data_IF_199869697512
#
_entry.id   IF_199869697512
#
_cell.length_a   1.000
_cell.length_b   1.000
_cell.length_c   1.000
_cell.angle_alpha   90.00
_cell.angle_beta   90.00
_cell.angle_gamma   90.00
#
_symmetry.space_group_name_H-M   'P 1'
#
loop_
_entity.id
_entity.type
_entity.pdbx_description
1 polymer ?
#
# COMPACT_ATOMS: atom_id res chain seq x y z
N UNK A 1 -12.25 -3.58 -46.80
CA UNK A 1 -11.46 -2.06 -46.67
C UNK A 1 -10.74 -2.14 -45.73
N UNK A 2 -9.22 -2.08 -44.97
CA UNK A 2 -8.57 -2.35 -44.43
C UNK A 2 -8.99 -1.81 -42.45
N UNK A 3 -8.90 -3.43 -41.84
CA UNK A 3 -7.68 -3.71 -41.27
C UNK A 3 -6.97 -2.53 -40.56
N UNK A 4 -6.99 -1.98 -39.39
CA UNK A 4 -5.56 -1.11 -38.50
C UNK A 4 -4.98 -2.61 -37.79
N UNK A 5 -3.96 -2.21 -38.05
CA UNK A 5 -2.33 -3.50 -37.22
C UNK A 5 -2.38 -2.71 -35.90
N UNK A 6 -3.02 -3.92 -35.07
CA UNK A 6 -1.92 -3.87 -33.92
C UNK A 6 -0.59 -4.96 -34.22
N UNK A 7 0.48 -4.08 -34.12
CA UNK A 7 1.86 -5.07 -33.98
C UNK A 7 2.02 -5.40 -32.51
N UNK A 8 2.22 -6.68 -32.92
CA UNK A 8 2.38 -8.00 -31.28
C UNK A 8 3.74 -8.73 -32.10
N UNK A 9 4.61 -8.74 -31.20
CA UNK A 9 5.71 -9.23 -31.38
C UNK A 9 5.45 -10.54 -31.56
N UNK A 10 5.39 -11.49 -32.57
CA UNK A 10 5.29 -12.87 -32.68
C UNK A 10 6.27 -13.75 -31.60
N UNK A 11 5.28 -14.90 -31.34
CA UNK A 11 5.30 -16.08 -31.24
C UNK A 11 6.72 -16.58 -30.17
N UNK A 12 6.52 -17.26 -29.50
CA UNK A 12 7.07 -18.45 -29.10
C UNK A 12 5.80 -19.93 -28.21
N UNK A 13 4.98 -20.29 -28.80
CA UNK A 13 4.66 -21.29 -28.94
C UNK A 13 4.55 -22.44 -27.98
N UNK A 14 3.91 -22.13 -26.78
CA UNK A 14 4.04 -23.52 -26.31
C UNK A 14 2.45 -23.73 -26.17
N UNK A 15 1.96 -24.77 -25.85
CA UNK A 15 1.18 -25.39 -25.99
C UNK A 15 0.54 -26.48 -24.36
N UNK A 16 -0.16 -25.38 -23.49
CA UNK A 16 -0.80 -25.90 -22.48
C UNK A 16 -1.68 -25.44 -22.33
N UNK A 17 -2.83 -26.11 -21.88
CA UNK A 17 -4.33 -26.03 -21.49
C UNK A 17 -4.10 -25.86 -19.54
N UNK A 18 -3.33 -24.67 -19.43
CA UNK A 18 -3.69 -23.84 -18.31
C UNK A 18 -4.95 -23.05 -18.44
N UNK A 19 -6.20 -22.89 -17.73
CA UNK A 19 -6.72 -21.78 -17.28
C UNK A 19 -6.34 -20.78 -16.80
N UNK A 20 -5.64 -20.34 -17.23
CA UNK A 20 -5.54 -18.29 -17.01
C UNK A 20 -6.31 -18.31 -16.18
N UNK A 21 -6.96 -18.34 -15.29
CA UNK A 21 -7.87 -17.26 -14.06
C UNK A 21 -6.94 -16.39 -14.25
N UNK A 22 -6.78 -15.22 -15.27
CA UNK A 22 -6.29 -14.11 -14.87
C UNK A 22 -6.77 -13.46 -13.78
N UNK A 23 -6.72 -13.48 -12.54
CA UNK A 23 -7.27 -13.07 -11.53
C UNK A 23 -6.80 -11.84 -11.95
N UNK A 24 -8.14 -10.72 -12.35
CA UNK A 24 -7.34 -9.10 -12.41
C UNK A 24 -7.55 -9.23 -10.64
N UNK A 25 -6.17 -8.51 -10.13
CA UNK A 25 -6.56 -7.95 -8.83
C UNK A 25 -7.07 -6.63 -8.79
N UNK A 26 -8.20 -6.67 -8.24
CA UNK A 26 -9.13 -5.44 -8.55
C UNK A 26 -8.76 -4.56 -6.93
N UNK A 27 -7.65 -3.52 -7.63
CA UNK A 27 -7.41 -2.61 -6.30
C UNK A 27 -8.56 -2.02 -6.29
N UNK A 28 -8.82 -2.82 -4.96
CA UNK A 28 -10.34 -2.07 -4.00
C UNK A 28 -10.29 -1.18 -4.13
N UNK A 29 -10.84 0.23 -4.34
CA UNK A 29 -11.28 1.38 -4.47
C UNK A 29 -12.55 1.52 -2.70
N UNK A 30 -11.79 2.32 -2.99
CA UNK A 30 -12.70 2.88 -0.72
C UNK A 30 -12.73 1.48 -0.16
N UNK A 31 -11.62 1.02 -0.13
CA UNK A 31 -11.80 -0.44 1.08
C UNK A 31 -12.04 0.12 2.16
N UNK A 32 -11.19 0.97 2.93
CA UNK A 32 -11.49 1.80 4.13
C UNK A 32 -13.01 1.99 4.31
N UNK A 33 -13.33 1.43 5.66
CA UNK A 33 -14.93 2.59 6.04
C UNK A 33 -14.72 3.22 7.39
N UNK A 34 -15.53 3.76 7.27
CA UNK A 34 -15.89 5.62 8.60
C UNK A 34 -15.00 5.10 9.62
N UNK A 35 -15.33 3.77 9.92
CA UNK A 35 -14.35 3.71 11.57
C UNK A 35 -13.41 3.26 11.34
N UNK A 36 -12.16 3.10 9.93
CA UNK A 36 -11.15 3.02 9.77
C UNK A 36 -10.45 3.66 9.52
N UNK A 37 -11.72 5.54 8.67
CA UNK A 37 -11.18 5.99 8.55
C UNK A 37 -11.28 7.10 9.44
N UNK A 38 -12.20 6.83 10.76
CA UNK A 38 -12.01 7.49 12.53
C UNK A 38 -10.39 7.43 12.40
N UNK A 39 -9.92 6.15 12.96
CA UNK A 39 -8.63 5.74 13.54
C UNK A 39 -7.50 5.84 12.33
N UNK A 40 -7.38 5.98 11.58
CA UNK A 40 -6.63 6.38 10.65
C UNK A 40 -5.88 8.07 10.99
N UNK A 41 -7.42 8.90 10.68
CA UNK A 41 -7.55 10.24 10.85
C UNK A 41 -6.93 10.86 12.73
N UNK A 42 -6.66 9.30 13.75
CA UNK A 42 -6.23 9.70 14.90
C UNK A 42 -4.78 10.30 14.82
N UNK A 43 -4.35 10.77 16.02
CA UNK A 43 -2.91 10.77 16.12
C UNK A 43 -1.99 10.03 16.12
N UNK A 44 -2.09 8.84 17.04
CA UNK A 44 -1.89 7.37 16.93
C UNK A 44 -1.34 6.73 15.88
N UNK A 45 -1.76 6.86 15.02
CA UNK A 45 -2.47 5.68 13.80
C UNK A 45 -0.69 5.50 12.85
N UNK A 46 -0.37 7.39 12.53
CA UNK A 46 0.84 7.11 11.95
C UNK A 46 2.26 6.29 12.39
N UNK A 47 2.08 6.51 13.89
CA UNK A 47 3.40 6.00 14.71
C UNK A 47 3.29 4.44 14.87
N UNK A 48 1.84 3.90 14.86
CA UNK A 48 1.58 2.46 14.88
C UNK A 48 1.98 1.70 13.69
N UNK A 49 1.65 2.62 12.40
CA UNK A 49 1.85 2.27 11.26
C UNK A 49 3.36 2.11 10.62
N UNK A 50 4.38 2.80 10.97
CA UNK A 50 5.50 2.93 11.36
C UNK A 50 6.56 1.92 12.29
N UNK A 51 5.73 1.80 13.57
CA UNK A 51 5.81 0.65 14.35
C UNK A 51 5.87 -1.01 13.68
N UNK A 52 4.55 -1.28 12.92
CA UNK A 52 4.29 -1.98 12.25
C UNK A 52 5.34 -2.19 11.09
N UNK A 53 5.41 -1.20 10.33
CA UNK A 53 6.28 -1.37 9.31
C UNK A 53 7.55 -1.73 9.53
N UNK A 54 8.59 -1.36 10.65
CA UNK A 54 9.45 -1.71 11.04
C UNK A 54 9.28 -3.21 11.70
N UNK A 55 8.61 -3.67 12.84
CA UNK A 55 8.30 -4.80 13.09
C UNK A 55 7.81 -6.10 12.21
N UNK A 56 7.47 -5.68 10.77
CA UNK A 56 7.53 -6.47 9.48
C UNK A 56 9.17 -6.94 9.22
N UNK A 57 10.08 -6.33 9.87
CA UNK A 57 11.38 -7.25 9.15
C UNK A 57 11.66 -7.05 7.70
N UNK A 58 10.91 -6.56 6.92
CA UNK A 58 10.87 -6.64 5.36
C UNK A 58 10.17 -7.07 4.54
N UNK A 59 8.71 -7.80 5.55
CA UNK A 59 7.73 -8.72 5.01
C UNK A 59 6.66 -7.60 4.83
N UNK A 60 6.06 -6.89 4.04
CA UNK A 60 4.71 -5.96 4.00
C UNK A 60 3.50 -7.05 3.98
N UNK A 61 4.04 -8.22 3.99
CA UNK A 61 2.20 -8.94 4.41
C UNK A 61 2.42 -8.87 5.85
N UNK A 62 3.05 -9.11 6.40
CA UNK A 62 2.87 -8.80 8.62
C UNK A 62 2.29 -7.53 8.72
N UNK A 63 2.09 -6.24 7.97
CA UNK A 63 1.72 -5.01 8.04
C UNK A 63 0.48 -5.26 8.67
N UNK A 64 -0.69 -5.56 7.37
CA UNK A 64 -1.87 -6.02 8.04
C UNK A 64 -2.48 -6.66 9.33
N UNK A 65 -1.76 -7.52 9.63
CA UNK A 65 -2.40 -8.35 10.59
C UNK A 65 -2.11 -7.47 11.91
N UNK A 66 -1.04 -6.56 12.06
CA UNK A 66 -0.19 -6.17 12.87
C UNK A 66 -1.28 -4.65 12.99
N UNK A 67 -2.13 -3.98 11.90
CA UNK A 67 -3.28 -2.98 12.01
C UNK A 67 -4.12 -3.76 12.60
N UNK A 68 -4.97 -4.54 12.32
CA UNK A 68 -5.93 -5.58 12.05
C UNK A 68 -5.67 -5.55 14.17
N UNK A 69 -4.58 -6.13 14.37
CA UNK A 69 -4.48 -6.54 16.18
C UNK A 69 -4.85 -5.17 16.65
N UNK A 70 -3.37 -4.40 16.46
CA UNK A 70 -3.50 -2.60 17.05
C UNK A 70 -4.87 -1.76 17.15
N UNK A 71 -4.60 -1.35 15.57
CA UNK A 71 -5.81 -0.51 15.70
C UNK A 71 -7.58 -0.60 15.22
N UNK A 72 -7.25 -2.24 15.18
CA UNK A 72 -8.72 -3.19 14.55
C UNK A 72 -9.14 -1.95 13.73
N UNK A 73 -8.38 -2.25 12.21
CA UNK A 73 -9.06 -1.94 11.02
C UNK A 73 -9.34 -2.99 10.45
N UNK A 74 -10.16 -3.10 9.47
CA UNK A 74 -10.95 -3.52 8.63
C UNK A 74 -9.61 -4.43 7.80
N UNK A 75 -10.08 -5.57 7.70
CA UNK A 75 -8.79 -6.27 6.32
C UNK A 75 -8.85 -5.76 5.66
N UNK A 76 -9.71 -5.56 4.76
CA UNK A 76 -9.62 -4.84 3.35
C UNK A 76 -8.78 -3.34 3.24
N UNK A 77 -9.02 -2.68 4.40
CA UNK A 77 -8.14 -1.35 4.69
C UNK A 77 -6.84 -1.60 5.28
N UNK A 78 -6.58 -2.61 6.38
CA UNK A 78 -5.25 -3.16 6.43
C UNK A 78 -4.45 -3.40 5.48
N UNK A 79 -4.54 -4.32 4.45
CA UNK A 79 -4.29 -4.44 3.07
C UNK A 79 -3.59 -3.22 2.60
N UNK A 80 -4.71 -1.92 2.11
CA UNK A 80 -3.64 -0.75 1.83
C UNK A 80 -2.62 -0.48 2.12
N UNK A 81 -2.45 -0.65 3.76
CA UNK A 81 -1.44 -0.14 3.93
C UNK A 81 -0.01 -1.21 4.01
N UNK A 82 -0.52 -2.46 4.12
CA UNK A 82 0.36 -3.48 3.59
C UNK A 82 0.90 -3.22 2.48
N UNK A 83 0.19 -3.06 1.36
CA UNK A 83 0.57 -2.65 0.00
C UNK A 83 1.03 -1.23 0.27
N UNK A 84 1.03 0.09 0.39
CA UNK A 84 1.45 1.12 1.04
C UNK A 84 3.11 1.33 1.26
N UNK A 85 2.92 0.12 2.54
CA UNK A 85 4.54 -0.47 3.07
C UNK A 85 5.16 -1.03 2.19
N UNK A 86 5.01 -2.02 1.11
CA UNK A 86 5.56 -2.68 -0.57
C UNK A 86 5.71 -1.75 -0.45
N UNK A 87 5.16 -0.56 -1.60
CA UNK A 87 5.41 0.15 -2.58
C UNK A 87 6.86 1.13 -1.72
N UNK A 88 6.73 1.11 -0.61
CA UNK A 88 7.58 2.27 -0.07
C UNK A 88 8.92 1.68 0.15
N UNK A 89 8.77 -0.05 0.71
CA UNK A 89 9.90 -0.53 0.35
C UNK A 89 10.25 -0.85 -1.06
N UNK A 90 9.79 -1.57 -1.91
CA UNK A 90 10.42 -1.61 -3.06
C UNK A 90 11.21 -0.59 -3.85
N UNK A 91 10.79 0.70 -3.27
CA UNK A 91 11.37 2.09 -4.49
C UNK A 91 11.39 3.14 -2.92
N UNK A 92 11.55 2.96 -2.00
CA UNK A 92 11.74 4.36 -1.15
C UNK A 92 12.61 3.79 0.27
N UNK A 93 12.86 2.59 0.22
CA UNK A 93 13.36 1.77 1.50
C UNK A 93 14.94 2.88 2.21
N UNK A 94 15.34 3.32 1.25
CA UNK A 94 16.91 4.12 1.55
C UNK A 94 16.35 5.69 2.54
N UNK A 95 15.10 6.39 1.71
CA UNK A 95 15.00 7.51 2.00
C UNK A 95 13.94 7.23 3.00
N UNK A 96 13.15 6.24 3.48
CA UNK A 96 12.22 6.25 4.38
C UNK A 96 12.73 5.55 5.68
N UNK A 97 13.25 4.22 5.52
CA UNK A 97 13.12 3.52 6.73
C UNK A 97 13.44 4.08 7.90
N UNK A 98 14.52 4.92 8.57
CA UNK A 98 14.67 5.46 9.28
C UNK A 98 14.10 6.66 9.65
N UNK A 99 13.59 7.64 8.38
CA UNK A 99 13.41 9.15 8.39
C UNK A 99 11.95 9.20 7.72
N UNK A 100 10.60 8.53 8.20
CA UNK A 100 9.30 8.88 7.46
C UNK A 100 9.20 9.87 7.14
N UNK A 101 9.33 11.12 8.04
CA UNK A 101 8.43 12.91 7.79
C UNK A 101 10.14 13.09 7.12
N UNK A 102 11.04 12.38 6.58
CA UNK A 102 11.91 13.43 6.00
C UNK A 102 11.50 13.21 4.23
N UNK A 103 11.82 14.77 3.93
CA UNK A 103 11.20 15.35 2.18
C UNK A 103 11.80 14.35 1.35
N UNK A 104 12.92 13.76 1.16
CA UNK A 104 13.22 12.80 0.34
C UNK A 104 12.37 11.70 0.56
N UNK A 105 11.72 11.23 1.68
CA UNK A 105 10.97 10.03 1.85
C UNK A 105 9.47 10.26 0.85
N UNK A 106 8.89 11.66 1.35
CA UNK A 106 7.99 12.26 1.15
C UNK A 106 7.71 12.36 -0.57
N UNK A 107 8.97 12.99 -1.51
CA UNK A 107 9.29 13.32 -2.57
C UNK A 107 9.36 11.27 -3.60
N UNK A 108 10.09 10.82 -2.80
CA UNK A 108 9.88 9.57 -3.70
C UNK A 108 8.58 8.38 -3.57
N UNK A 109 8.02 8.89 -2.16
CA UNK A 109 6.59 8.13 -2.10
C UNK A 109 5.55 8.63 -3.31
N UNK A 110 5.92 9.66 -3.40
CA UNK A 110 4.96 10.75 -4.44
C UNK A 110 5.35 10.27 -5.60
N UNK A 111 6.72 10.20 -6.37
CA UNK A 111 7.21 9.96 -7.67
C UNK A 111 7.10 8.41 -7.96
N UNK A 112 6.62 7.33 -7.27
CA UNK A 112 6.68 6.07 -7.27
C UNK A 112 5.14 5.78 -6.91
N UNK A 113 4.19 6.95 -7.29
CA UNK A 113 2.77 6.37 -6.86
C UNK A 113 2.07 6.07 -5.80
N UNK A 114 3.15 5.78 -4.87
CA UNK A 114 2.60 4.84 -3.50
C UNK A 114 1.61 5.62 -2.82
N UNK A 115 1.50 6.92 -2.75
CA UNK A 115 0.64 8.22 -1.88
C UNK A 115 -1.15 8.39 -2.59
N UNK A 116 -0.59 8.06 -4.19
CA UNK A 116 -1.91 7.99 -5.08
C UNK A 116 -2.50 6.63 -4.98
N UNK A 117 -1.56 5.52 -4.75
CA UNK A 117 -2.62 4.46 -4.64
C UNK A 117 -2.86 3.75 -3.53
N UNK A 118 -2.80 4.35 -2.06
CA UNK A 118 -3.23 4.34 -0.99
C UNK A 118 -4.39 5.32 -0.74
N UNK A 119 -4.30 6.31 -1.65
CA UNK A 119 -5.47 7.25 -1.36
C UNK A 119 -6.70 6.89 -1.86
N UNK A 120 -6.34 6.06 -3.49
CA UNK A 120 -7.22 5.48 -3.84
C UNK A 120 -7.66 4.20 -3.21
N UNK A 121 -6.96 3.51 -2.74
CA UNK A 121 -7.39 2.16 -2.14
C UNK A 121 -8.25 2.51 -0.82
N UNK A 122 -7.63 3.39 0.10
CA UNK A 122 -8.47 4.02 1.44
C UNK A 122 -9.84 4.92 1.06
N UNK A 123 -9.81 5.33 0.19
CA UNK A 123 -10.98 6.13 -0.09
C UNK A 123 -10.85 7.31 0.68
N UNK A 124 -9.65 7.92 1.00
CA UNK A 124 -9.03 9.64 2.36
C UNK A 124 -9.45 10.18 0.77
N UNK A 125 -9.44 11.68 1.48
CA UNK A 125 -9.53 12.78 0.38
C UNK A 125 -8.05 13.61 0.73
N UNK A 126 -7.06 13.03 2.03
CA UNK A 126 -5.83 13.74 1.90
C UNK A 126 -5.02 12.53 2.91
N UNK A 127 -3.77 12.76 2.51
CA UNK A 127 -2.63 11.77 3.33
C UNK A 127 -2.66 12.31 4.78
N UNK A 128 -2.61 11.18 5.54
CA UNK A 128 -2.21 11.13 6.93
C UNK A 128 -0.64 11.82 7.22
N UNK A 129 -0.85 12.58 8.35
CA UNK A 129 0.72 12.92 8.62
C UNK A 129 1.98 12.30 8.52
N UNK A 130 2.96 12.70 8.03
CA UNK A 130 3.85 11.00 8.37
C UNK A 130 4.25 11.17 9.74
N UNK A 131 5.02 10.22 10.68
CA UNK A 131 5.09 10.21 11.62
C UNK A 131 6.55 10.84 12.40
N UNK A 132 6.68 10.89 13.29
CA UNK A 132 7.39 11.51 13.54
C UNK A 132 8.32 11.07 14.63
N UNK A 133 7.79 9.81 15.52
CA UNK A 133 8.33 8.86 16.60
C UNK A 133 7.12 7.62 16.43
N UNK A 134 7.63 6.32 16.22
CA UNK A 134 6.65 5.00 16.55
C UNK A 134 5.68 5.38 17.90
N UNK A 135 5.10 4.41 17.52
CA UNK A 135 3.99 4.38 18.91
C UNK A 135 3.63 2.52 18.71
N UNK A 136 3.26 2.03 20.20
CA UNK A 136 3.47 0.36 20.14
C UNK A 136 1.89 0.21 20.22
N UNK A 137 1.16 1.32 20.57
CA UNK A 137 -0.40 1.85 20.60
C UNK A 137 -0.99 2.24 19.56
N UNK A 138 -2.24 1.64 19.13
CA UNK A 138 -3.41 2.81 18.34
C UNK A 138 -4.40 3.15 18.56
N UNK A 139 -4.45 2.79 20.46
CA UNK A 139 -5.36 3.56 20.95
C UNK A 139 -5.31 4.27 22.58
#
# INVERSE_FOLDING_TARGET
LSTTRLSYPTILKMRVLASVLVITLVAADNACNDNDKKVINGNLFPGYLWYCSQHALGDPSKVPPCLESGCKLSDACANCFGDLTKCGKDHCLSQCLSTPAAKACKDCMDKNGCNSAVLKCTGLSSLFPAPTAQSQKCY
#
